data_IF_469160454762
#
_entry.id   IF_469160454762
#
_cell.length_a   1.000
_cell.length_b   1.000
_cell.length_c   1.000
_cell.angle_alpha   90.00
_cell.angle_beta   90.00
_cell.angle_gamma   90.00
#
_symmetry.space_group_name_H-M   'P 1'
#
loop_
_entity.id
_entity.type
_entity.pdbx_description
1 polymer ?
#
# COMPACT_ATOMS: atom_id res chain seq x y z
N UNK A 1 11.05 10.22 14.75
CA UNK A 1 10.53 9.81 13.90
C UNK A 1 10.83 10.37 12.29
N UNK A 2 10.66 9.24 11.80
CA UNK A 2 10.99 9.70 10.22
C UNK A 2 10.74 11.09 9.82
N UNK A 3 10.98 11.79 9.19
CA UNK A 3 10.83 12.76 8.55
C UNK A 3 11.27 12.88 7.34
N UNK A 4 9.97 12.79 6.40
CA UNK A 4 10.08 12.82 4.75
C UNK A 4 10.38 14.44 4.49
N UNK A 5 11.40 14.32 3.96
CA UNK A 5 12.07 15.66 2.89
C UNK A 5 11.08 16.02 1.87
N UNK A 6 11.89 16.40 0.93
CA UNK A 6 10.83 16.75 -0.37
C UNK A 6 11.58 15.29 -1.39
N UNK A 7 13.08 15.07 -1.51
CA UNK A 7 12.70 14.08 -2.44
C UNK A 7 11.99 12.56 -2.16
N UNK A 8 11.96 12.42 -1.21
CA UNK A 8 11.30 11.47 -0.34
C UNK A 8 9.80 11.54 -0.90
N UNK A 9 9.44 12.95 -0.84
CA UNK A 9 7.78 12.78 -1.37
C UNK A 9 7.64 12.54 -3.07
N UNK A 10 8.70 13.37 -3.69
CA UNK A 10 8.70 13.16 -5.26
C UNK A 10 8.65 11.95 -4.81
N UNK A 11 9.89 10.77 -5.02
CA UNK A 11 9.84 9.83 -5.06
C UNK A 11 8.97 8.76 -4.48
N UNK A 12 8.09 9.14 -3.89
CA UNK A 12 6.95 8.55 -3.49
C UNK A 12 5.77 8.60 -4.31
N UNK A 13 5.31 9.70 -4.82
CA UNK A 13 4.38 10.49 -5.63
C UNK A 13 4.86 9.56 -7.06
N UNK A 14 5.92 9.46 -7.83
CA UNK A 14 6.22 8.50 -8.60
C UNK A 14 6.11 7.54 -8.76
N UNK A 15 6.52 6.90 -7.94
CA UNK A 15 5.97 5.48 -7.89
C UNK A 15 4.99 5.24 -7.38
N UNK A 16 3.64 5.94 -6.83
CA UNK A 16 2.23 5.46 -6.62
C UNK A 16 1.96 6.25 -8.16
N UNK A 17 2.41 6.89 -9.59
CA UNK A 17 1.86 7.01 -10.33
C UNK A 17 2.06 5.61 -11.53
N UNK A 18 3.56 5.44 -11.38
CA UNK A 18 4.17 4.10 -11.73
C UNK A 18 2.82 2.61 -11.51
N UNK A 19 3.14 2.66 -10.04
CA UNK A 19 1.96 1.78 -9.97
C UNK A 19 0.57 1.74 -10.14
N UNK A 20 0.25 2.94 -10.42
CA UNK A 20 -1.61 3.03 -10.82
C UNK A 20 -1.26 2.58 -12.04
N UNK A 21 -0.88 3.35 -13.32
CA UNK A 21 -0.48 2.26 -14.38
C UNK A 21 -0.20 0.69 -14.55
N UNK A 22 0.52 0.17 -14.23
CA UNK A 22 0.77 -0.84 -14.17
C UNK A 22 -0.62 -1.67 -13.51
N UNK A 23 -1.73 -0.87 -12.71
CA UNK A 23 -2.65 -1.81 -12.43
C UNK A 23 -4.20 -1.19 -13.22
N UNK A 24 -3.76 -0.13 -14.12
CA UNK A 24 -4.22 0.01 -15.42
C UNK A 24 -4.19 -1.07 -16.30
N UNK A 25 -2.98 -1.25 -16.44
CA UNK A 25 -2.54 -2.61 -17.38
C UNK A 25 -2.88 -3.65 -16.82
N UNK A 26 -3.09 -4.25 -16.07
CA UNK A 26 -2.98 -5.59 -15.14
C UNK A 26 -5.17 -5.46 -15.36
N UNK A 27 -5.60 -4.54 -15.29
CA UNK A 27 -6.94 -3.82 -15.82
C UNK A 27 -7.89 -4.63 -17.29
N UNK A 28 -6.90 -3.78 -17.99
CA UNK A 28 -7.21 -3.74 -19.21
C UNK A 28 -6.98 -5.08 -19.91
N UNK A 29 -6.18 -5.84 -19.25
CA UNK A 29 -5.70 -7.28 -19.64
C UNK A 29 -4.14 -7.30 -20.39
N UNK A 30 -3.71 -6.16 -20.44
CA UNK A 30 -2.44 -6.26 -21.09
C UNK A 30 -1.28 -6.99 -20.13
N UNK A 31 -1.23 -6.84 -19.24
CA UNK A 31 -0.12 -7.48 -18.00
C UNK A 31 -1.45 -8.27 -17.01
N UNK A 32 -0.40 -10.01 -17.44
CA UNK A 32 -0.93 -11.40 -17.21
C UNK A 32 -1.06 -11.02 -15.28
N UNK A 33 -1.71 -11.88 -14.73
CA UNK A 33 -1.60 -11.90 -13.10
C UNK A 33 0.25 -12.15 -12.83
N UNK A 34 0.28 -13.06 -13.81
CA UNK A 34 2.00 -14.03 -13.30
C UNK A 34 2.87 -12.64 -13.54
N UNK A 35 3.20 -11.26 -14.59
CA UNK A 35 3.51 -10.51 -15.19
C UNK A 35 3.15 -9.57 -14.15
N UNK A 36 2.22 -9.27 -13.09
CA UNK A 36 1.68 -8.31 -12.39
C UNK A 36 2.15 -8.91 -10.91
N UNK A 37 2.09 -10.49 -10.68
CA UNK A 37 2.91 -10.39 -9.59
C UNK A 37 3.88 -9.59 -8.56
N UNK A 38 5.36 -9.80 -9.51
CA UNK A 38 6.05 -9.00 -8.70
C UNK A 38 5.99 -7.39 -8.55
N UNK A 39 5.31 -6.85 -9.34
CA UNK A 39 4.87 -5.78 -8.97
C UNK A 39 4.01 -5.65 -8.16
N UNK A 40 2.81 -5.89 -8.20
CA UNK A 40 2.16 -6.03 -6.99
C UNK A 40 2.80 -5.51 -5.31
N UNK A 41 3.67 -7.15 -5.40
CA UNK A 41 3.85 -7.62 -4.03
C UNK A 41 5.21 -6.43 -3.98
N UNK A 42 6.15 -6.06 -4.93
CA UNK A 42 6.97 -4.87 -4.48
C UNK A 42 6.38 -3.71 -4.22
N UNK A 43 4.60 -3.21 -4.17
CA UNK A 43 4.27 -2.28 -3.68
C UNK A 43 3.33 -2.81 -2.50
N UNK A 44 3.53 -4.01 -1.85
CA UNK A 44 2.66 -4.37 -0.45
C UNK A 44 1.43 -4.61 -0.94
N UNK A 45 0.65 -4.99 -2.52
CA UNK A 45 0.05 -5.62 -2.86
C UNK A 45 -0.12 -6.86 -2.68
N UNK A 46 -0.88 -8.10 -1.87
CA UNK A 46 -0.92 -9.71 -1.50
C UNK A 46 -2.32 -10.05 -2.17
N UNK A 47 -2.44 -10.44 -3.05
CA UNK A 47 -3.51 -11.76 -3.29
C UNK A 47 -3.48 -13.11 -2.13
N UNK A 48 -4.99 -12.54 -1.64
CA UNK A 48 -5.32 -13.85 -0.74
C UNK A 48 -5.91 -14.57 -2.03
N UNK A 49 -6.65 -15.36 -0.87
CA UNK A 49 -7.77 -16.36 -1.79
C UNK A 49 -8.44 -15.86 -2.69
N UNK A 50 -9.26 -14.92 -1.69
CA UNK A 50 -10.74 -13.83 -2.87
C UNK A 50 -10.32 -12.76 -2.54
N UNK A 51 -9.41 -11.77 -2.30
CA UNK A 51 -9.70 -10.55 -2.66
C UNK A 51 -7.84 -10.07 -2.39
N UNK A 52 -7.34 -9.03 -2.30
CA UNK A 52 -6.23 -8.51 -2.03
C UNK A 52 -6.21 -7.75 -0.64
N UNK A 53 -5.08 -7.88 -0.23
CA UNK A 53 -4.70 -7.29 1.16
C UNK A 53 -3.25 -6.51 0.72
N UNK A 54 -3.89 -5.13 1.20
CA UNK A 54 -2.44 -4.34 1.24
C UNK A 54 -2.02 -4.16 2.93
N UNK A 55 -0.27 -4.26 2.55
CA UNK A 55 0.57 -3.61 3.79
C UNK A 55 1.08 -2.39 3.56
N UNK A 56 0.58 -1.65 4.39
CA UNK A 56 1.65 -0.28 4.68
C UNK A 56 3.04 -0.41 5.36
N UNK A 57 3.70 0.08 4.95
CA UNK A 57 5.08 0.00 5.42
C UNK A 57 5.08 1.09 6.34
N UNK A 58 5.62 1.06 7.64
CA UNK A 58 5.23 2.25 8.73
C UNK A 58 7.29 1.89 9.27
N UNK A 59 8.10 3.24 8.34
CA UNK A 59 8.87 3.21 8.99
C UNK A 59 9.57 3.15 10.58
N UNK A 60 10.19 2.19 11.43
CA UNK A 60 10.10 2.21 12.66
C UNK A 60 9.36 1.62 13.37
N UNK A 61 8.65 1.54 12.86
CA UNK A 61 6.98 1.55 13.62
C UNK A 61 6.52 2.46 13.94
N UNK A 62 6.90 3.61 13.62
CA UNK A 62 6.68 5.38 14.16
C UNK A 62 5.52 6.23 13.33
N UNK A 63 4.91 6.24 14.13
CA UNK A 63 3.82 6.96 13.47
C UNK A 63 2.64 8.28 14.61
N UNK A 64 2.86 9.59 13.53
CA UNK A 64 2.14 10.51 14.59
C UNK A 64 0.66 10.17 14.69
N UNK A 65 -0.35 11.22 14.81
CA UNK A 65 -1.85 11.03 15.08
C UNK A 65 -1.81 11.61 13.53
N UNK A 66 -1.49 12.06 12.91
CA UNK A 66 -2.06 12.34 11.49
C UNK A 66 -2.16 11.25 10.04
N UNK A 67 -0.79 10.51 10.34
CA UNK A 67 -0.60 9.42 9.54
C UNK A 67 -1.40 8.02 10.16
N UNK A 68 -1.82 7.99 11.25
CA UNK A 68 -2.91 7.10 12.33
C UNK A 68 -4.34 7.57 11.55
N UNK A 69 -4.66 8.74 11.41
CA UNK A 69 -5.68 9.16 11.22
C UNK A 69 -6.15 9.05 9.15
N UNK A 70 -5.07 8.87 8.53
CA UNK A 70 -5.18 8.19 7.65
C UNK A 70 -5.13 6.65 7.24
N UNK A 71 -4.12 6.49 8.01
CA UNK A 71 -4.64 4.61 8.16
C UNK A 71 -6.11 4.44 8.21
N UNK A 72 -6.93 4.76 9.59
CA UNK A 72 -8.51 4.66 9.80
C UNK A 72 -8.88 5.37 8.76
N UNK A 73 -8.86 6.51 7.65
CA UNK A 73 -9.18 6.80 6.46
C UNK A 73 -9.30 5.63 5.59
N UNK A 74 -8.13 4.91 5.54
CA UNK A 74 -8.22 4.03 4.09
C UNK A 74 -8.82 2.57 4.45
N UNK A 75 -8.70 2.62 6.37
CA UNK A 75 -9.85 1.24 6.78
C UNK A 75 -11.22 1.47 6.49
N UNK A 76 -11.54 2.81 6.52
CA UNK A 76 -13.43 3.15 6.61
C UNK A 76 -13.48 2.78 4.96
N UNK A 77 -12.87 3.75 4.62
CA UNK A 77 -12.84 3.64 2.86
C UNK A 77 -13.15 2.90 1.95
N UNK A 78 -11.70 1.95 1.97
CA UNK A 78 -11.51 1.11 1.05
C UNK A 78 -11.86 -0.76 1.82
N UNK A 79 -11.64 -0.55 3.16
CA UNK A 79 -11.90 -1.84 3.50
C UNK A 79 -12.89 -2.14 4.62
N UNK A 80 -13.11 -3.02 5.67
CA UNK A 80 -14.16 -3.14 6.43
C UNK A 80 -14.41 -2.49 7.82
N UNK A 81 -13.76 -1.19 7.83
CA UNK A 81 -13.48 -0.51 8.91
C UNK A 81 -12.26 -0.57 10.14
N UNK A 82 -11.77 -1.68 9.83
CA UNK A 82 -10.85 -2.20 10.74
C UNK A 82 -9.48 -2.36 10.24
N UNK A 83 -8.21 -2.00 11.03
CA UNK A 83 -6.49 -3.01 9.98
C UNK A 83 -5.79 -3.55 11.15
N UNK A 84 -4.68 -4.67 11.08
CA UNK A 84 -4.31 -4.66 11.70
C UNK A 84 -2.55 -4.19 11.50
N UNK A 85 -2.16 -4.52 13.01
CA UNK A 85 -0.44 -4.38 12.89
C UNK A 85 -0.20 -5.26 12.90
N UNK A 86 1.26 -5.69 12.21
CA UNK A 86 2.26 -6.99 12.28
C UNK A 86 3.39 -7.25 13.11
N UNK A 87 3.56 -8.06 13.04
CA UNK A 87 4.92 -8.28 14.30
C UNK A 87 6.53 -7.50 13.67
N UNK A 88 5.66 -7.00 12.91
CA UNK A 88 7.05 -6.14 12.06
C UNK A 88 6.35 -4.30 12.37
N UNK A 89 5.77 -4.44 12.67
CA UNK A 89 5.12 -2.95 13.20
C UNK A 89 4.49 -2.44 11.61
N UNK A 90 3.97 -2.98 10.55
CA UNK A 90 3.37 -2.33 9.68
C UNK A 90 1.88 -2.58 10.04
N UNK A 91 0.96 -1.75 9.16
CA UNK A 91 -0.51 -1.55 8.86
C UNK A 91 -0.54 -2.95 7.79
N UNK A 92 -2.10 -3.56 7.95
CA UNK A 92 -2.33 -4.34 6.98
C UNK A 92 -3.92 -4.31 6.69
N UNK A 93 -4.60 -4.42 5.91
CA UNK A 93 -6.02 -4.32 5.14
C UNK A 93 -6.02 -5.49 4.37
N UNK A 94 -7.81 -5.47 4.79
CA UNK A 94 -8.00 -6.97 3.54
C UNK A 94 -9.34 -6.54 3.02
#
# INVERSE_FOLDING_TARGET
MYQYDLIDKEFLADRSAEFRGQVARRLSGELTEDQFKPLRLMNGLYLQLHAYMLRVAIPYGSLNPTQARRLAQIARDYDKGYGHFTTRQNSQFN
#
